data_IF_708934614577
#
_entry.id   IF_708934614577
#
_cell.length_a   1.000
_cell.length_b   1.000
_cell.length_c   1.000
_cell.angle_alpha   90.00
_cell.angle_beta   90.00
_cell.angle_gamma   90.00
#
_symmetry.space_group_name_H-M   'P 1'
#
loop_
_entity.id
_entity.type
_entity.pdbx_description
1 polymer ?
#
# COMPACT_ATOMS: atom_id res chain seq x y z
N UNK A 1 15.99 -11.73 15.04
CA UNK A 1 15.70 -11.99 14.97
C UNK A 1 14.73 -11.69 14.12
N UNK A 2 15.06 -11.96 13.95
CA UNK A 2 14.02 -12.13 13.17
C UNK A 2 13.40 -11.82 12.61
N UNK A 3 13.19 -11.92 12.08
CA UNK A 3 13.00 -11.37 10.84
C UNK A 3 11.91 -11.55 10.64
N UNK A 4 11.42 -11.74 10.72
CA UNK A 4 9.67 -12.59 10.87
C UNK A 4 9.86 -11.60 9.15
N UNK A 5 10.57 -11.02 8.88
CA UNK A 5 10.15 -10.21 7.32
C UNK A 5 10.01 -11.05 6.27
N UNK A 6 9.75 -12.18 5.94
CA UNK A 6 10.15 -13.26 4.98
C UNK A 6 8.63 -13.17 4.20
N UNK A 7 7.75 -12.09 4.62
CA UNK A 7 6.88 -12.26 3.97
C UNK A 7 6.63 -10.87 3.32
N UNK A 8 6.43 -10.42 2.14
CA UNK A 8 6.83 -9.35 1.47
C UNK A 8 5.45 -7.81 1.81
N UNK A 9 4.60 -8.66 1.64
CA UNK A 9 2.96 -8.34 1.83
C UNK A 9 2.62 -8.31 3.23
N UNK A 10 3.31 -8.50 4.30
CA UNK A 10 2.98 -8.66 5.50
C UNK A 10 3.14 -7.09 6.39
N UNK A 11 1.92 -7.06 6.64
CA UNK A 11 1.73 -5.22 6.85
C UNK A 11 2.04 -5.47 8.66
N UNK A 12 2.71 -4.46 9.64
CA UNK A 12 2.90 -4.70 10.58
C UNK A 12 1.94 -4.05 11.15
N UNK A 13 1.39 -4.54 12.22
CA UNK A 13 0.45 -4.69 13.34
C UNK A 13 0.41 -2.94 13.95
N UNK A 14 1.56 -2.17 14.24
CA UNK A 14 1.93 -1.16 14.68
C UNK A 14 1.71 0.13 13.39
N UNK A 15 1.73 -0.64 11.74
CA UNK A 15 1.36 0.64 10.86
C UNK A 15 -0.24 1.13 10.92
N UNK A 16 -0.39 2.15 10.81
CA UNK A 16 -1.87 2.70 10.67
C UNK A 16 -1.99 3.20 9.49
N UNK A 17 -0.73 3.69 8.80
CA UNK A 17 -0.71 4.16 7.17
C UNK A 17 -0.45 3.18 6.03
N UNK A 18 -1.06 2.83 5.85
CA UNK A 18 -0.94 1.98 4.25
C UNK A 18 -0.66 2.59 2.70
N UNK A 19 0.93 2.96 2.19
CA UNK A 19 0.56 3.19 0.96
C UNK A 19 0.64 2.60 -0.11
N UNK A 20 -0.37 2.33 -0.66
CA UNK A 20 -0.52 1.37 -2.26
C UNK A 20 0.22 1.75 -3.40
N UNK A 21 1.31 1.61 -3.88
CA UNK A 21 1.92 2.03 -5.37
C UNK A 21 1.57 1.32 -6.22
N UNK A 22 1.34 1.75 -7.34
CA UNK A 22 1.56 0.76 -8.86
C UNK A 22 2.50 1.46 -9.56
N UNK A 23 3.85 0.42 -9.29
CA UNK A 23 4.50 1.05 -10.03
C UNK A 23 4.59 1.47 -11.86
N UNK A 24 3.75 0.98 -12.44
CA UNK A 24 3.67 0.97 -13.80
C UNK A 24 2.77 2.29 -14.04
N UNK A 25 1.92 3.34 -12.57
CA UNK A 25 1.92 4.24 -13.27
C UNK A 25 2.07 5.03 -13.81
N UNK A 26 1.66 5.83 -14.34
CA UNK A 26 2.34 6.98 -15.23
C UNK A 26 3.53 6.82 -15.34
N UNK A 27 3.68 5.72 -16.39
CA UNK A 27 4.88 5.24 -17.29
C UNK A 27 5.94 5.26 -16.55
N UNK A 28 5.90 4.94 -15.54
CA UNK A 28 7.10 4.82 -14.42
C UNK A 28 7.15 5.96 -13.38
N UNK A 29 6.47 6.92 -13.37
CA UNK A 29 6.51 8.29 -13.36
C UNK A 29 6.32 8.38 -11.78
N UNK A 30 5.25 7.38 -11.29
CA UNK A 30 5.67 7.13 -9.75
C UNK A 30 6.53 7.02 -9.12
N UNK A 31 7.83 6.14 -9.69
CA UNK A 31 8.63 6.23 -8.93
C UNK A 31 9.49 7.76 -8.69
N UNK A 32 9.37 8.56 -9.43
CA UNK A 32 10.14 9.71 -8.93
C UNK A 32 9.41 10.43 -7.88
N UNK A 33 8.29 9.93 -8.08
CA UNK A 33 7.42 10.85 -6.60
C UNK A 33 7.59 9.80 -4.96
N UNK A 34 7.53 8.58 -5.35
CA UNK A 34 7.92 7.80 -4.30
C UNK A 34 9.19 7.75 -3.34
N UNK A 35 10.09 8.15 -3.95
CA UNK A 35 10.90 8.21 -2.97
C UNK A 35 10.90 9.93 -2.18
N UNK A 36 10.25 10.64 -3.10
CA UNK A 36 9.91 12.07 -2.60
C UNK A 36 8.60 12.01 -1.10
N UNK A 37 7.96 11.21 -1.21
CA UNK A 37 6.45 10.60 0.03
C UNK A 37 7.67 10.25 1.14
N UNK A 38 8.44 9.43 0.83
CA UNK A 38 8.68 8.13 1.95
C UNK A 38 9.92 9.13 2.72
N UNK A 39 10.54 10.11 1.81
CA UNK A 39 11.24 11.46 2.81
C UNK A 39 10.37 11.94 3.19
N UNK A 40 9.58 12.76 3.43
CA UNK A 40 8.36 13.60 3.69
C UNK A 40 7.96 12.81 4.75
N UNK A 41 6.95 11.44 4.81
CA UNK A 41 7.17 10.83 5.69
C UNK A 41 8.04 10.68 7.17
N UNK A 42 9.20 10.11 6.81
CA UNK A 42 10.02 10.36 7.74
C UNK A 42 10.29 11.48 8.05
N UNK A 43 9.98 12.26 7.49
CA UNK A 43 10.34 14.25 7.47
C UNK A 43 9.72 14.10 9.15
N UNK A 44 8.19 13.84 8.76
CA UNK A 44 7.19 14.51 9.70
C UNK A 44 6.64 13.19 10.65
N UNK A 45 7.96 12.39 10.66
CA UNK A 45 7.34 10.81 11.39
C UNK A 45 6.21 10.50 11.68
N UNK A 46 5.75 10.44 10.48
CA UNK A 46 4.80 9.20 9.94
C UNK A 46 5.21 8.08 9.77
N UNK A 47 4.48 6.99 10.32
CA UNK A 47 4.88 5.54 10.50
C UNK A 47 3.93 4.69 9.24
N UNK A 48 4.30 4.64 7.94
CA UNK A 48 3.93 4.39 7.15
C UNK A 48 4.41 3.32 6.24
N UNK A 49 3.74 2.57 6.00
CA UNK A 49 4.06 1.54 5.08
C UNK A 49 4.06 1.75 3.80
N UNK A 50 4.67 0.88 2.52
CA UNK A 50 4.73 1.57 1.03
C UNK A 50 4.60 0.24 0.69
N UNK A 51 3.66 -0.17 -0.07
CA UNK A 51 3.23 -1.57 -0.62
C UNK A 51 3.54 -1.56 -2.36
N UNK A 52 4.54 -1.67 -3.29
CA UNK A 52 4.53 -1.51 -4.43
C UNK A 52 4.33 -3.01 -5.25
N UNK A 53 3.73 -2.75 -6.25
CA UNK A 53 2.70 -4.13 -6.92
C UNK A 53 3.03 -3.29 -8.53
N UNK A 54 2.73 -4.62 -8.71
CA UNK A 54 3.18 -4.42 -11.01
C UNK A 54 1.93 -4.44 -11.55
N UNK A 55 0.46 -4.36 -10.89
CA UNK A 55 -0.38 -5.06 -11.15
C UNK A 55 -1.86 -4.34 -10.53
N UNK A 56 -3.00 -4.34 -11.18
CA UNK A 56 -4.14 -3.81 -9.95
C UNK A 56 -4.50 -4.81 -9.66
N UNK A 57 -4.49 -5.96 -10.16
CA UNK A 57 -4.55 -7.69 -9.40
C UNK A 57 -4.10 -7.55 -8.04
N UNK A 58 -2.70 -7.37 -8.26
CA UNK A 58 -1.50 -7.63 -7.06
C UNK A 58 -2.14 -6.23 -6.18
N UNK A 59 -2.26 -5.17 -6.36
CA UNK A 59 -2.91 -4.23 -5.25
C UNK A 59 -4.10 -4.87 -4.85
N UNK A 60 -5.06 -5.04 -5.54
CA UNK A 60 -6.50 -5.60 -4.75
C UNK A 60 -6.07 -6.74 -4.03
N UNK A 61 -5.38 -7.78 -3.89
CA UNK A 61 -5.32 -8.96 -3.00
C UNK A 61 -4.38 -8.21 -2.14
N UNK A 62 -3.16 -7.24 -1.96
CA UNK A 62 -2.40 -6.85 -0.92
C UNK A 62 -3.47 -5.88 -0.16
N UNK A 63 -4.10 -5.05 -0.41
CA UNK A 63 -5.38 -4.23 0.30
C UNK A 63 -6.31 -5.22 1.18
N UNK A 64 -6.84 -6.16 0.58
CA UNK A 64 -7.46 -7.40 0.82
C UNK A 64 -7.20 -7.48 2.12
N UNK A 65 -5.91 -8.15 1.67
CA UNK A 65 -4.89 -9.22 3.43
C UNK A 65 -4.64 -7.96 4.24
N UNK A 66 -4.36 -6.63 3.91
CA UNK A 66 -3.71 -6.10 5.01
C UNK A 66 -4.86 -5.35 5.56
N UNK A 67 -5.89 -5.06 5.37
CA UNK A 67 -7.46 -4.66 5.52
C UNK A 67 -7.58 -5.56 6.55
N UNK A 68 -7.52 -6.91 6.37
CA UNK A 68 -7.96 -8.19 6.97
C UNK A 68 -7.57 -8.08 8.57
N UNK A 69 -6.63 -6.87 9.14
CA UNK A 69 -5.98 -7.06 9.98
C UNK A 69 -6.32 -5.68 11.11
N UNK A 70 -7.40 -5.01 9.94
CA UNK A 70 -7.82 -3.80 11.00
C UNK A 70 -8.23 -2.46 10.22
N UNK A 71 -8.96 -1.57 10.51
CA UNK A 71 -8.69 -0.67 9.92
C UNK A 71 -7.77 0.19 10.11
N UNK A 72 -7.70 0.91 8.32
CA UNK A 72 -6.42 1.47 8.40
C UNK A 72 -6.64 2.83 7.70
N UNK A 73 -5.19 3.66 7.85
CA UNK A 73 -5.54 4.60 6.39
C UNK A 73 -5.18 4.03 5.44
N UNK A 74 -5.39 3.87 3.77
CA UNK A 74 -5.39 3.48 2.93
C UNK A 74 -4.78 4.85 1.77
N UNK A 75 -3.87 4.71 1.39
CA UNK A 75 -3.25 5.84 -0.12
C UNK A 75 -3.09 5.11 -0.90
N UNK A 76 -3.46 5.57 -2.44
CA UNK A 76 -3.34 5.36 -3.25
C UNK A 76 -1.95 5.96 -4.44
N UNK A 77 -1.22 5.15 -4.27
CA UNK A 77 0.20 6.25 -5.61
C UNK A 77 0.03 5.69 -7.02
N UNK A 78 -0.75 6.07 -7.71
CA UNK A 78 -1.19 5.87 -9.66
C UNK A 78 -2.89 6.78 -10.01
N UNK A 79 -3.08 6.09 -10.87
CA UNK A 79 -4.12 6.45 -11.60
C UNK A 79 -5.56 6.08 -10.75
N UNK A 80 -6.45 6.35 -11.98
CA UNK A 80 -7.83 6.13 -11.49
C UNK A 80 -8.03 4.35 -11.22
N UNK A 81 -6.88 3.70 -11.96
CA UNK A 81 -7.25 2.14 -12.17
C UNK A 81 -6.32 1.74 -10.64
N UNK A 82 -5.35 2.75 -10.10
CA UNK A 82 -5.10 2.22 -8.42
C UNK A 82 -5.59 2.41 -7.89
N UNK A 83 -6.40 3.43 -7.69
CA UNK A 83 -7.64 4.15 -6.34
C UNK A 83 -8.78 2.89 -6.78
N UNK A 84 -9.01 2.29 -7.92
CA UNK A 84 -10.29 1.63 -7.88
C UNK A 84 -10.15 -0.66 -7.23
N UNK A 85 -8.86 -0.28 -7.67
CA UNK A 85 -8.26 -1.64 -7.11
C UNK A 85 -8.12 -1.77 -5.67
N UNK A 86 -7.32 -0.42 -5.18
CA UNK A 86 -7.43 -0.55 -3.77
C UNK A 86 -9.34 -0.37 -2.90
N UNK A 87 -9.99 0.58 -3.94
CA UNK A 87 -11.11 0.44 -3.32
C UNK A 87 -11.82 -0.81 -3.34
N UNK A 88 -11.65 -1.88 -4.24
CA UNK A 88 -12.25 -2.80 -4.40
C UNK A 88 -11.40 -4.29 -3.23
N UNK A 89 -10.04 -3.80 -3.25
CA UNK A 89 -9.49 -5.14 -2.10
C UNK A 89 -10.15 -4.67 -0.90
N UNK A 90 -10.64 -3.26 -0.35
CA UNK A 90 -10.90 -2.88 1.20
C UNK A 90 -12.14 -3.11 1.03
N UNK A 91 -13.21 -2.82 0.31
CA UNK A 91 -14.63 -3.70 -0.08
C UNK A 91 -14.43 -5.04 0.48
N UNK A 92 -13.47 -5.72 -0.62
CA UNK A 92 -13.48 -7.11 0.01
C UNK A 92 -13.84 -7.78 1.12
N UNK A 93 -12.35 -7.03 1.61
CA UNK A 93 -12.01 -7.41 3.01
C UNK A 93 -13.12 -7.19 4.43
N UNK A 94 -13.94 -6.27 3.96
CA UNK A 94 -15.37 -5.91 5.09
C UNK A 94 -16.17 -7.32 4.60
N UNK A 95 -16.51 -7.76 3.88
CA UNK A 95 -17.77 -8.76 3.54
C UNK A 95 -17.45 -10.01 4.24
N UNK A 96 -18.05 -10.73 5.24
CA UNK A 96 -17.94 -12.18 5.68
C UNK A 96 -17.78 -13.13 5.18
#
# INVERSE_FOLDING_TARGET
MMNAHTEPHLVSSDTSVLVFVNRVAGRGRVQAYLQRIRDLFEFLHIAAEFLETGSASELESAARQALVRGPRLLLAMGGDGTFQALANGAFSARKP
#
